data_IF_695189827331
#
_entry.id   IF_695189827331
#
_cell.length_a   1.000
_cell.length_b   1.000
_cell.length_c   1.000
_cell.angle_alpha   90.00
_cell.angle_beta   90.00
_cell.angle_gamma   90.00
#
_symmetry.space_group_name_H-M   'P 1'
#
loop_
_entity.id
_entity.type
_entity.pdbx_description
1 polymer ?
#
# COMPACT_ATOMS: atom_id res chain seq x y z
N UNK A 1 20.39 31.15 12.74
CA UNK A 1 20.11 30.29 11.68
C UNK A 1 19.79 29.01 11.71
N UNK A 2 18.27 28.80 11.83
CA UNK A 2 17.43 27.08 12.29
C UNK A 2 17.52 27.17 10.70
N UNK A 3 18.49 25.64 10.54
CA UNK A 3 18.21 25.20 9.13
C UNK A 3 16.53 24.28 9.26
N UNK A 4 16.08 24.44 8.28
CA UNK A 4 14.40 23.45 8.80
C UNK A 4 15.15 22.86 7.72
N UNK A 5 15.13 21.17 8.42
CA UNK A 5 15.10 20.55 7.76
C UNK A 5 14.01 20.03 6.96
N UNK A 6 13.62 19.89 5.14
CA UNK A 6 12.40 19.81 5.21
C UNK A 6 12.14 18.68 5.41
N UNK A 7 10.70 17.88 5.87
CA UNK A 7 9.99 16.59 6.23
C UNK A 7 9.90 15.90 4.52
N UNK A 8 10.81 15.47 4.15
CA UNK A 8 10.65 14.69 2.99
C UNK A 8 9.67 13.76 3.50
N UNK A 9 8.66 14.29 2.97
CA UNK A 9 7.33 12.95 2.43
C UNK A 9 7.98 11.49 1.95
N UNK A 10 7.70 10.30 1.68
CA UNK A 10 8.00 9.18 1.28
C UNK A 10 7.35 9.72 -0.03
N UNK A 11 8.29 8.95 -1.13
CA UNK A 11 7.80 9.83 -2.85
C UNK A 11 6.59 9.16 -3.17
N UNK A 12 6.18 7.80 -2.38
CA UNK A 12 5.01 7.25 -2.55
C UNK A 12 3.85 7.85 -2.38
N UNK A 13 3.62 8.97 -1.27
CA UNK A 13 2.21 10.02 -1.17
C UNK A 13 1.85 11.22 -2.02
N UNK A 14 3.23 11.09 -3.08
CA UNK A 14 3.12 12.26 -4.04
C UNK A 14 2.00 11.99 -5.49
N UNK A 15 1.75 10.57 -5.57
CA UNK A 15 0.63 10.11 -6.67
C UNK A 15 -0.61 9.69 -5.99
N UNK A 16 -1.50 10.06 -5.94
CA UNK A 16 -2.85 9.33 -5.55
C UNK A 16 -3.19 8.43 -7.16
N UNK A 17 -3.67 7.27 -6.16
CA UNK A 17 -4.43 6.37 -7.60
C UNK A 17 -5.59 6.64 -6.86
N UNK A 18 -6.93 6.37 -7.59
CA UNK A 18 -8.12 5.61 -7.39
C UNK A 18 -8.80 4.99 -8.32
N UNK A 19 -9.66 3.85 -8.27
CA UNK A 19 -10.10 3.10 -9.24
C UNK A 19 -11.69 3.16 -8.97
N UNK A 20 -11.99 3.37 -10.25
CA UNK A 20 -13.53 2.65 -10.47
C UNK A 20 -13.68 2.02 -11.37
N UNK A 21 -14.91 0.55 -10.84
CA UNK A 21 -15.19 -0.20 -11.86
C UNK A 21 -16.36 -0.47 -12.59
N UNK A 22 -16.77 -0.08 -13.84
CA UNK A 22 -18.16 -1.21 -14.43
C UNK A 22 -17.87 -2.41 -14.67
N UNK A 23 -18.93 -3.13 -14.33
CA UNK A 23 -18.95 -4.46 -14.91
C UNK A 23 -20.42 -4.68 -15.40
N UNK A 24 -20.29 -5.14 -16.78
CA UNK A 24 -21.66 -5.75 -17.40
C UNK A 24 -22.34 -6.80 -16.72
N UNK A 25 -23.83 -6.76 -17.28
CA UNK A 25 -24.74 -8.47 -17.07
C UNK A 25 -23.40 -9.49 -17.63
N UNK A 26 -22.87 -9.42 -18.68
CA UNK A 26 -21.87 -10.22 -19.66
C UNK A 26 -20.41 -10.59 -19.37
N UNK A 27 -20.65 -9.70 -17.87
CA UNK A 27 -18.94 -9.53 -16.93
C UNK A 27 -18.01 -8.95 -17.86
N UNK A 28 -18.26 -8.35 -18.53
CA UNK A 28 -17.01 -7.08 -19.28
C UNK A 28 -16.58 -5.74 -18.26
N UNK A 29 -15.28 -5.95 -18.43
CA UNK A 29 -15.20 -4.93 -17.16
C UNK A 29 -14.46 -3.87 -17.83
N UNK A 30 -14.81 -2.50 -17.05
CA UNK A 30 -14.96 -1.15 -17.75
C UNK A 30 -13.81 -0.57 -16.62
N UNK A 31 -12.12 -0.33 -16.61
CA UNK A 31 -11.57 0.06 -15.15
C UNK A 31 -11.83 1.72 -15.65
N UNK A 32 -11.64 2.26 -14.75
CA UNK A 32 -10.87 3.81 -14.56
C UNK A 32 -10.37 3.92 -13.37
N UNK A 33 -9.33 4.82 -14.47
CA UNK A 33 -7.85 5.24 -13.20
C UNK A 33 -7.94 6.33 -12.82
N UNK A 34 -8.33 6.44 -11.93
CA UNK A 34 -8.14 8.35 -11.39
C UNK A 34 -6.56 8.57 -10.61
N UNK A 35 -5.08 9.54 -11.76
CA UNK A 35 -4.39 9.51 -11.11
C UNK A 35 -4.00 11.00 -11.18
N UNK A 36 -3.66 11.61 -9.49
CA UNK A 36 -3.91 13.14 -9.16
C UNK A 36 -2.31 12.93 -8.80
N UNK A 37 -1.49 13.89 -9.18
CA UNK A 37 -0.25 14.34 -8.63
C UNK A 37 -0.63 15.31 -7.16
N UNK A 38 -0.12 14.97 -6.10
CA UNK A 38 -0.49 15.61 -4.90
C UNK A 38 0.89 16.02 -4.64
N UNK A 39 1.32 16.17 -5.21
CA UNK A 39 3.00 16.42 -4.96
C UNK A 39 2.85 17.83 -5.14
N UNK A 40 4.34 18.71 -4.92
CA UNK A 40 4.70 19.95 -5.22
C UNK A 40 5.69 20.54 -6.49
N UNK A 41 5.93 18.87 -7.08
CA UNK A 41 7.05 19.06 -8.17
C UNK A 41 5.93 18.31 -9.44
N UNK A 42 6.71 18.22 -10.66
CA UNK A 42 5.38 17.53 -11.84
C UNK A 42 6.40 16.31 -11.40
N UNK A 43 5.58 15.29 -11.71
CA UNK A 43 5.75 13.70 -12.29
C UNK A 43 5.98 13.80 -13.73
N UNK A 44 6.85 12.60 -14.11
CA UNK A 44 7.37 12.52 -15.27
C UNK A 44 7.02 10.95 -15.96
N UNK A 45 7.25 10.37 -16.67
CA UNK A 45 7.10 9.60 -17.69
C UNK A 45 6.06 8.02 -16.55
N UNK A 46 4.76 8.76 -16.23
CA UNK A 46 3.79 8.32 -15.64
C UNK A 46 3.38 6.72 -16.34
N UNK A 47 3.77 5.85 -16.19
CA UNK A 47 3.43 4.44 -17.27
C UNK A 47 2.11 3.93 -15.97
N UNK A 48 0.62 3.72 -16.05
CA UNK A 48 0.28 3.06 -15.10
C UNK A 48 0.25 1.46 -16.10
N UNK A 49 -0.02 0.54 -15.28
CA UNK A 49 -0.31 -0.75 -15.67
C UNK A 49 -1.55 -1.54 -14.79
N UNK A 50 -2.32 -1.77 -15.18
CA UNK A 50 -3.53 -3.01 -14.73
C UNK A 50 -3.14 -4.24 -15.11
N UNK A 51 -2.95 -4.98 -13.58
CA UNK A 51 -3.14 -6.48 -13.24
C UNK A 51 -4.23 -6.84 -12.91
N UNK A 52 -5.08 -7.49 -13.51
CA UNK A 52 -6.46 -8.22 -13.50
C UNK A 52 -6.90 -9.38 -13.98
N UNK A 53 -6.94 -10.16 -13.07
CA UNK A 53 -7.19 -11.90 -13.10
C UNK A 53 -5.71 -12.29 -13.67
N UNK A 54 -5.54 -12.84 -14.68
CA UNK A 54 -4.04 -13.08 -15.22
C UNK A 54 -3.81 -12.61 -16.47
N UNK A 55 -4.18 -11.10 -16.42
CA UNK A 55 -4.16 -10.34 -17.49
C UNK A 55 -2.95 -9.25 -17.03
N UNK A 56 -2.35 -8.58 -17.95
CA UNK A 56 -1.50 -7.60 -17.77
C UNK A 56 -1.91 -6.43 -18.75
N UNK A 57 -2.33 -4.89 -18.68
CA UNK A 57 -2.81 -4.29 -19.67
C UNK A 57 -1.44 -3.35 -19.51
N UNK A 58 -0.88 -2.50 -19.87
CA UNK A 58 -0.54 -0.94 -19.96
C UNK A 58 -1.20 0.31 -20.45
N UNK A 59 -1.49 0.75 -19.91
CA UNK A 59 -2.41 1.91 -19.94
C UNK A 59 -1.69 3.29 -20.74
N UNK A 60 -1.98 4.03 -21.53
CA UNK A 60 -1.47 5.06 -22.26
C UNK A 60 -0.79 5.78 -21.38
N UNK A 61 0.59 6.23 -21.19
CA UNK A 61 1.57 6.56 -20.92
C UNK A 61 1.53 8.39 -21.06
N UNK A 62 1.65 9.11 -19.65
CA UNK A 62 1.58 10.51 -19.51
C UNK A 62 2.80 10.87 -19.51
N UNK A 63 3.51 11.88 -20.28
CA UNK A 63 4.58 12.59 -19.94
C UNK A 63 4.87 13.11 -18.84
N UNK A 64 4.07 13.96 -18.63
CA UNK A 64 3.92 14.78 -17.92
C UNK A 64 2.81 14.91 -16.72
N UNK A 65 2.95 15.18 -15.54
CA UNK A 65 1.67 15.05 -14.40
C UNK A 65 1.85 16.56 -13.57
N UNK A 66 1.63 17.41 -14.26
CA UNK A 66 1.99 18.57 -13.13
C UNK A 66 0.81 18.87 -11.93
N UNK A 67 1.83 19.18 -10.90
CA UNK A 67 1.42 19.06 -9.45
C UNK A 67 0.07 19.92 -9.19
N UNK A 68 -0.83 18.90 -8.65
CA UNK A 68 -2.38 19.39 -8.53
C UNK A 68 -3.12 18.73 -9.53
N UNK A 69 -2.59 18.85 -10.56
CA UNK A 69 -3.07 17.63 -11.59
C UNK A 69 -3.80 16.58 -11.75
N UNK A 70 -5.22 15.90 -11.90
CA UNK A 70 -5.87 14.97 -12.11
C UNK A 70 -5.88 14.54 -13.69
N UNK A 71 -5.71 13.21 -14.10
CA UNK A 71 -6.20 12.54 -15.36
C UNK A 71 -6.89 11.30 -14.95
N UNK A 72 -8.24 10.80 -15.79
CA UNK A 72 -8.59 10.15 -15.82
C UNK A 72 -8.18 9.00 -17.02
N UNK A 73 -7.68 7.93 -16.95
CA UNK A 73 -7.66 6.56 -18.13
C UNK A 73 -8.84 5.86 -18.07
N UNK A 74 -8.70 5.47 -19.04
CA UNK A 74 -9.78 4.17 -19.26
C UNK A 74 -9.09 3.21 -19.56
N UNK A 75 -9.24 1.50 -19.81
CA UNK A 75 -9.07 0.97 -19.61
C UNK A 75 -10.52 -0.67 -19.71
N UNK A 76 -10.41 -1.34 -20.64
CA UNK A 76 -11.61 -2.66 -21.04
C UNK A 76 -11.11 -3.62 -21.86
N UNK A 77 -9.58 -3.56 -21.89
CA UNK A 77 -8.78 -4.56 -22.46
C UNK A 77 -8.37 -5.99 -22.02
N UNK A 78 -9.89 -6.64 -20.86
CA UNK A 78 -9.78 -7.80 -20.39
C UNK A 78 -10.80 -8.64 -20.62
N UNK A 79 -10.60 -9.95 -20.04
CA UNK A 79 -11.82 -10.81 -20.54
C UNK A 79 -12.79 -10.86 -19.74
N UNK A 80 -13.45 -11.42 -19.87
CA UNK A 80 -15.15 -11.16 -18.86
C UNK A 80 -14.47 -11.81 -17.90
N UNK A 81 -15.48 -11.22 -16.62
CA UNK A 81 -15.35 -12.54 -15.55
C UNK A 81 -16.89 -12.97 -15.67
N UNK A 82 -16.71 -14.25 -15.14
CA UNK A 82 -17.56 -15.37 -15.47
C UNK A 82 -18.65 -15.79 -14.11
N UNK A 83 -18.19 -15.76 -13.14
CA UNK A 83 -18.32 -15.92 -11.66
C UNK A 83 -18.67 -15.17 -11.49
N UNK A 84 -19.70 -15.13 -10.50
CA UNK A 84 -20.53 -14.07 -9.41
C UNK A 84 -18.96 -14.14 -8.05
N UNK A 85 -19.00 -12.47 -7.76
CA UNK A 85 -17.84 -12.35 -6.65
C UNK A 85 -17.00 -11.36 -6.27
N UNK A 86 -16.05 -11.43 -5.81
CA UNK A 86 -14.72 -10.42 -5.28
C UNK A 86 -13.96 -10.61 -6.17
N UNK A 87 -13.30 -9.42 -7.15
CA UNK A 87 -11.96 -9.68 -7.70
C UNK A 87 -11.15 -8.63 -7.19
N UNK A 88 -9.74 -8.83 -7.46
CA UNK A 88 -8.66 -8.23 -7.25
C UNK A 88 -8.28 -7.36 -8.63
N UNK A 89 -7.79 -6.11 -8.28
CA UNK A 89 -7.35 -5.10 -8.99
C UNK A 89 -6.38 -4.20 -8.44
N UNK A 90 -4.93 -5.05 -9.46
CA UNK A 90 -3.98 -4.50 -9.02
C UNK A 90 -3.70 -2.97 -10.04
N UNK A 91 -2.62 -1.78 -9.60
CA UNK A 91 -2.51 -1.08 -10.58
C UNK A 91 -0.96 -1.07 -9.94
N UNK A 92 -0.11 -1.11 -11.00
CA UNK A 92 1.15 -0.58 -10.60
C UNK A 92 1.59 0.39 -11.62
N UNK A 93 1.94 1.98 -11.02
CA UNK A 93 2.29 3.04 -12.08
C UNK A 93 4.06 3.42 -11.85
N UNK A 94 4.47 3.32 -12.55
CA UNK A 94 6.20 3.94 -12.84
C UNK A 94 5.64 5.35 -13.02
N UNK A 95 6.89 6.37 -12.28
CA UNK A 95 6.78 7.79 -12.65
C UNK A 95 8.42 8.33 -11.88
N UNK A 96 8.86 9.39 -12.25
CA UNK A 96 9.51 9.73 -12.32
C UNK A 96 9.22 11.09 -11.34
N UNK A 97 10.31 11.83 -10.26
CA UNK A 97 10.50 13.21 -10.07
C UNK A 97 11.18 14.17 -10.55
N UNK A 98 12.11 13.57 -11.49
CA UNK A 98 13.16 13.95 -12.43
C UNK A 98 13.28 13.00 -13.44
N UNK A 99 13.43 13.58 -14.53
CA UNK A 99 13.98 12.80 -15.89
C UNK A 99 15.35 11.93 -16.20
N UNK A 100 16.15 12.78 -14.96
CA UNK A 100 17.37 11.97 -14.58
C UNK A 100 17.50 11.10 -13.91
N UNK A 101 16.29 10.70 -13.28
CA UNK A 101 16.26 9.94 -12.23
C UNK A 101 15.61 8.25 -12.51
N UNK A 102 16.20 7.57 -11.47
CA UNK A 102 15.54 5.80 -12.20
C UNK A 102 13.93 6.09 -11.27
N UNK A 103 12.62 5.45 -12.28
CA UNK A 103 11.61 5.20 -11.50
C UNK A 103 11.29 5.01 -10.38
N UNK A 104 10.19 5.63 -9.66
CA UNK A 104 9.58 4.85 -8.50
C UNK A 104 8.29 3.90 -9.21
N UNK A 105 7.95 3.39 -8.16
CA UNK A 105 6.75 2.30 -8.53
C UNK A 105 6.15 2.55 -7.45
N UNK A 106 4.52 2.68 -7.53
CA UNK A 106 3.76 2.86 -6.92
C UNK A 106 2.47 1.88 -6.83
N UNK A 107 2.47 0.90 -6.21
CA UNK A 107 1.43 -0.13 -6.53
C UNK A 107 0.35 0.21 -5.14
N UNK A 108 -0.87 -0.15 -6.06
CA UNK A 108 -2.16 0.76 -5.59
C UNK A 108 -2.89 -0.90 -5.87
N UNK A 109 -4.16 -1.06 -4.91
CA UNK A 109 -4.65 -2.80 -4.67
C UNK A 109 -6.18 -2.32 -4.24
N UNK A 110 -7.02 -2.62 -5.51
CA UNK A 110 -8.40 -2.29 -5.06
C UNK A 110 -9.36 -3.78 -5.32
N UNK A 111 -10.63 -3.76 -5.31
CA UNK A 111 -11.19 -4.54 -5.75
C UNK A 111 -12.52 -4.75 -6.01
N UNK A 112 -12.90 -5.50 -6.72
CA UNK A 112 -14.84 -4.68 -7.29
C UNK A 112 -15.61 -6.03 -7.39
N UNK A 113 -16.94 -5.98 -7.15
CA UNK A 113 -17.62 -7.19 -7.35
C UNK A 113 -18.65 -7.55 -8.16
N UNK A 114 -19.03 -8.57 -8.77
CA UNK A 114 -19.05 -9.14 -9.83
C UNK A 114 -20.60 -9.66 -9.26
N UNK A 115 -21.95 -9.31 -10.06
CA UNK A 115 -23.39 -9.93 -9.34
C UNK A 115 -23.65 -9.97 -7.82
N UNK A 116 -22.56 -10.55 -7.07
CA UNK A 116 -22.52 -10.74 -5.46
C UNK A 116 -21.42 -10.19 -4.80
N UNK A 117 -21.97 -9.41 -3.82
CA UNK A 117 -21.06 -9.12 -2.73
C UNK A 117 -20.71 -10.17 -1.63
N UNK A 118 -19.71 -11.07 -1.65
CA UNK A 118 -19.15 -11.60 -0.90
C UNK A 118 -17.91 -11.78 -0.48
N UNK A 119 -17.57 -11.72 0.64
CA UNK A 119 -16.26 -11.61 1.51
C UNK A 119 -15.49 -12.77 1.40
N UNK A 120 -14.21 -13.04 1.76
CA UNK A 120 -13.56 -14.13 1.93
C UNK A 120 -13.51 -14.84 3.23
N UNK A 121 -13.73 -15.64 3.25
CA UNK A 121 -13.49 -16.89 4.17
C UNK A 121 -11.75 -17.09 5.21
N UNK A 122 -11.09 -16.10 3.98
CA UNK A 122 -9.09 -16.58 4.13
C UNK A 122 -9.00 -14.92 4.59
N UNK A 123 -8.67 -15.02 6.10
CA UNK A 123 -8.21 -13.82 6.20
C UNK A 123 -6.13 -13.83 6.64
N UNK A 124 -5.78 -12.40 6.96
CA UNK A 124 -4.35 -12.80 7.66
C UNK A 124 -3.60 -10.78 7.90
N UNK A 125 -2.31 -11.74 8.21
CA UNK A 125 -1.49 -10.31 8.56
C UNK A 125 -0.03 -10.62 8.05
N UNK A 126 0.70 -9.85 7.81
CA UNK A 126 2.36 -9.89 7.26
C UNK A 126 2.93 -9.01 8.33
N UNK A 127 3.80 -9.63 9.01
CA UNK A 127 4.40 -9.60 9.93
C UNK A 127 6.22 -9.06 9.59
N UNK A 128 6.95 -8.28 10.24
CA UNK A 128 7.97 -8.63 9.10
C UNK A 128 9.54 -8.24 10.36
N UNK A 129 10.63 -8.26 9.84
CA UNK A 129 11.79 -8.57 10.78
C UNK A 129 13.17 -8.49 10.06
N UNK A 130 13.40 -7.54 10.41
CA UNK A 130 14.73 -6.92 9.42
C UNK A 130 15.95 -8.10 10.08
N UNK A 131 16.66 -7.90 8.78
CA UNK A 131 18.24 -8.53 9.12
C UNK A 131 19.02 -7.99 8.15
N UNK A 132 19.62 -6.50 8.02
CA UNK A 132 20.66 -5.76 7.30
C UNK A 132 19.48 -5.29 6.38
N UNK A 133 20.15 -6.08 5.02
CA UNK A 133 19.25 -6.05 4.15
C UNK A 133 18.42 -6.95 3.43
N UNK A 134 17.91 -7.88 4.24
CA UNK A 134 17.04 -8.90 4.03
C UNK A 134 16.32 -8.99 5.17
N UNK A 135 14.91 -9.24 5.43
CA UNK A 135 13.28 -8.99 5.82
C UNK A 135 12.96 -10.06 5.44
N UNK A 136 12.60 -10.99 6.74
CA UNK A 136 11.70 -12.08 6.72
C UNK A 136 10.29 -11.54 6.82
N UNK A 137 9.04 -12.15 5.96
CA UNK A 137 7.81 -11.97 6.05
C UNK A 137 7.88 -13.01 6.76
N UNK A 138 6.94 -13.06 8.01
CA UNK A 138 5.88 -13.71 8.39
C UNK A 138 4.40 -13.57 8.38
N UNK A 139 3.78 -14.57 6.99
CA UNK A 139 2.92 -14.65 6.85
C UNK A 139 1.67 -15.22 7.45
N UNK A 140 0.72 -14.83 8.30
CA UNK A 140 0.00 -15.73 9.27
C UNK A 140 -1.40 -15.98 8.35
N UNK A 141 -2.23 -17.15 7.76
CA UNK A 141 -3.23 -16.94 7.43
C UNK A 141 -4.41 -17.96 8.00
N UNK A 142 -5.71 -17.54 7.72
CA UNK A 142 -6.37 -18.43 8.87
C UNK A 142 -7.63 -17.92 7.84
N UNK A 143 -8.32 -19.58 7.96
CA UNK A 143 -9.42 -20.07 7.34
C UNK A 143 -10.35 -19.75 8.35
N UNK A 144 -11.35 -18.84 8.38
CA UNK A 144 -12.52 -19.15 9.17
C UNK A 144 -13.93 -19.98 8.92
N UNK A 145 -13.66 -20.66 7.75
CA UNK A 145 -14.90 -21.19 7.17
C UNK A 145 -14.92 -22.55 8.00
N UNK A 146 -15.99 -23.59 7.72
CA UNK A 146 -16.02 -24.92 8.46
C UNK A 146 -15.12 -25.73 7.20
N UNK A 147 -15.32 -25.33 5.70
CA UNK A 147 -14.24 -26.27 4.96
C UNK A 147 -13.20 -25.31 4.45
N UNK A 148 -12.42 -26.80 3.47
CA UNK A 148 -11.15 -26.75 3.43
C UNK A 148 -11.71 -25.49 1.86
N UNK A 149 -10.05 -24.62 1.84
CA UNK A 149 -10.32 -23.92 1.01
C UNK A 149 -8.68 -24.07 0.19
N UNK A 150 -9.15 -23.91 -1.23
CA UNK A 150 -7.76 -24.06 -2.47
C UNK A 150 -7.34 -22.87 -2.70
N UNK A 151 -6.83 -22.08 -1.67
CA UNK A 151 -6.60 -21.27 -2.51
C UNK A 151 -5.21 -20.78 -3.12
N UNK A 152 -4.92 -19.52 -3.92
CA UNK A 152 -3.84 -19.16 -4.88
C UNK A 152 -3.53 -17.99 -3.79
N UNK A 153 -1.62 -18.16 -4.03
CA UNK A 153 -1.28 -16.46 -3.41
C UNK A 153 -0.40 -16.24 -4.15
N UNK A 154 -0.43 -14.48 -4.19
CA UNK A 154 0.98 -13.89 -4.85
C UNK A 154 1.43 -13.13 -4.45
N UNK A 155 2.48 -12.81 -4.00
CA UNK A 155 3.04 -12.01 -3.29
C UNK A 155 2.96 -10.74 -4.25
N UNK A 156 2.86 -9.23 -4.26
CA UNK A 156 3.59 -8.35 -4.78
C UNK A 156 4.27 -7.33 -3.85
N UNK A 157 5.86 -7.30 -4.36
CA UNK A 157 7.13 -6.71 -4.07
C UNK A 157 6.87 -5.34 -4.68
N UNK A 158 6.45 -3.89 -4.48
CA UNK A 158 7.31 -2.73 -5.08
C UNK A 158 8.90 -3.25 -6.04
N UNK A 159 9.11 -2.25 -6.97
CA UNK A 159 10.49 -2.56 -7.29
C UNK A 159 11.55 -2.06 -6.51
N UNK A 160 12.64 -2.80 -6.53
CA UNK A 160 13.63 -2.66 -5.30
C UNK A 160 13.34 -3.72 -4.23
N UNK A 161 12.54 -4.79 -4.35
CA UNK A 161 12.86 -5.81 -3.65
C UNK A 161 12.37 -6.90 -4.72
N UNK A 162 13.06 -8.02 -4.02
CA UNK A 162 13.05 -9.35 -4.37
C UNK A 162 12.52 -10.04 -3.23
N UNK A 163 12.07 -11.69 -3.76
CA UNK A 163 12.16 -12.75 -3.29
C UNK A 163 12.13 -13.61 -4.30
N UNK A 164 12.77 -14.62 -3.65
CA UNK A 164 12.36 -16.28 -4.06
C UNK A 164 11.08 -16.98 -4.54
N UNK A 165 10.69 -16.37 -3.27
CA UNK A 165 9.19 -17.45 -3.33
C UNK A 165 7.99 -16.32 -3.48
N UNK A 166 6.68 -16.89 -3.67
CA UNK A 166 5.28 -16.20 -3.89
C UNK A 166 5.39 -15.12 -4.89
N UNK A 167 6.78 -14.48 -5.89
CA UNK A 167 6.52 -13.94 -6.22
C UNK A 167 5.37 -14.67 -7.74
N UNK A 168 5.95 -15.93 -7.98
CA UNK A 168 4.73 -16.60 -9.14
C UNK A 168 3.44 -17.41 -7.57
N UNK A 169 2.55 -17.27 -8.65
CA UNK A 169 1.15 -17.68 -7.76
C UNK A 169 1.21 -19.43 -7.61
N UNK A 170 0.80 -19.32 -6.36
CA UNK A 170 1.51 -20.37 -5.53
C UNK A 170 0.16 -21.30 -4.88
N UNK A 171 -0.59 -22.08 -4.53
CA UNK A 171 -1.68 -23.15 -4.40
C UNK A 171 -0.93 -23.64 -2.84
N UNK A 172 -2.11 -23.26 -2.15
CA UNK A 172 -2.06 -23.50 -0.90
C UNK A 172 -3.40 -24.27 -0.21
N UNK A 173 -3.26 -25.66 0.14
CA UNK A 173 -4.57 -26.00 0.72
C UNK A 173 -4.89 -25.41 2.40
N UNK A 174 -6.03 -25.00 3.05
CA UNK A 174 -6.09 -24.27 3.95
C UNK A 174 -7.49 -25.80 4.76
N UNK A 175 -7.53 -26.29 5.70
CA UNK A 175 -8.62 -26.65 6.38
C UNK A 175 -9.33 -25.73 6.83
N UNK A 176 -10.79 -25.99 7.06
CA UNK A 176 -11.77 -25.22 8.16
C UNK A 176 -11.38 -24.91 9.37
N UNK A 177 -11.19 -23.66 9.66
CA UNK A 177 -10.69 -23.51 11.16
C UNK A 177 -8.88 -23.35 11.28
N UNK A 178 -8.10 -23.69 10.37
CA UNK A 178 -6.72 -23.69 10.17
C UNK A 178 -6.38 -22.62 9.68
N UNK A 179 -4.96 -22.53 10.76
CA UNK A 179 -4.04 -21.63 10.70
C UNK A 179 -2.82 -22.05 10.04
N UNK A 180 -2.28 -21.14 8.78
CA UNK A 180 -1.02 -21.42 8.25
C UNK A 180 0.01 -20.08 8.33
N UNK A 181 1.33 -20.47 8.91
CA UNK A 181 2.47 -19.48 8.27
C UNK A 181 3.03 -19.78 7.39
N UNK A 182 3.65 -18.95 6.80
CA UNK A 182 4.19 -19.00 5.47
C UNK A 182 5.56 -17.86 5.64
N UNK A 183 6.42 -18.44 5.75
CA UNK A 183 7.70 -17.47 6.19
C UNK A 183 8.54 -16.87 4.40
N UNK A 184 8.81 -16.00 4.06
CA UNK A 184 9.01 -14.97 2.79
C UNK A 184 10.32 -14.56 2.94
N UNK A 185 11.88 -14.93 2.93
CA UNK A 185 12.94 -13.94 2.90
C UNK A 185 13.00 -12.71 1.52
N UNK A 186 12.66 -11.69 2.00
CA UNK A 186 12.26 -10.70 0.39
C UNK A 186 13.98 -9.82 1.31
N UNK A 187 14.47 -9.53 -0.02
CA UNK A 187 15.75 -9.17 -0.23
C UNK A 187 15.81 -7.18 -0.74
N UNK A 188 16.08 -6.18 -0.29
CA UNK A 188 16.39 -5.69 -0.74
C UNK A 188 17.76 -4.88 -2.09
N UNK A 189 17.17 -4.71 -3.28
CA UNK A 189 18.24 -4.82 -4.12
C UNK A 189 19.21 -3.88 -3.62
N UNK A 190 20.57 -4.14 -4.40
CA UNK A 190 21.48 -3.26 -4.44
C UNK A 190 21.28 -2.00 -5.39
N UNK A 191 21.51 -0.60 -4.31
CA UNK A 191 21.71 0.71 -4.95
C UNK A 191 19.78 1.40 -4.59
N UNK A 192 18.87 0.38 -3.96
CA UNK A 192 17.60 1.32 -3.94
C UNK A 192 17.80 1.09 -2.43
N UNK A 193 16.70 2.50 -2.32
CA UNK A 193 16.63 3.14 -1.01
C UNK A 193 16.69 2.62 -0.16
N UNK A 194 16.82 3.15 0.91
CA UNK A 194 16.53 2.10 2.52
C UNK A 194 15.11 2.95 2.97
N UNK A 195 13.95 2.82 2.42
CA UNK A 195 12.92 3.48 2.21
C UNK A 195 11.68 2.45 3.40
N UNK A 196 10.99 2.53 3.81
CA UNK A 196 9.43 1.75 4.15
C UNK A 196 9.03 1.26 2.33
N UNK A 197 8.60 -0.42 2.26
CA UNK A 197 8.55 -0.92 1.07
C UNK A 197 7.01 -1.50 1.50
N UNK A 198 5.85 -0.77 1.25
CA UNK A 198 4.65 -1.88 1.32
C UNK A 198 4.67 -2.71 0.83
N UNK A 199 4.07 -3.93 1.01
CA UNK A 199 4.44 -5.53 0.11
C UNK A 199 2.62 -5.80 0.30
N UNK A 200 2.20 -6.69 -0.30
CA UNK A 200 0.84 -6.79 -0.45
C UNK A 200 0.68 -8.57 -0.95
N UNK A 201 -0.02 -9.54 -0.15
CA UNK A 201 -0.28 -10.95 -0.66
C UNK A 201 -1.74 -11.35 -0.70
N UNK A 202 -1.42 -11.07 -2.33
CA UNK A 202 -3.14 -11.16 -3.22
C UNK A 202 -3.44 -12.64 -2.67
N UNK A 203 -4.57 -12.94 -2.34
CA UNK A 203 -5.26 -14.04 -1.80
C UNK A 203 -6.33 -14.46 -2.48
N UNK A 204 -6.37 -15.79 -3.77
CA UNK A 204 -7.45 -15.93 -4.06
C UNK A 204 -7.91 -16.93 -4.56
N UNK A 205 -9.18 -17.40 -4.68
CA UNK A 205 -9.72 -18.73 -4.65
C UNK A 205 -11.22 -19.13 -5.26
N UNK A 206 -11.95 -20.25 -5.78
CA UNK A 206 -13.56 -20.00 -6.30
C UNK A 206 -13.86 -21.11 -5.37
N UNK A 207 -14.90 -21.21 -4.59
CA UNK A 207 -16.05 -21.74 -4.16
C UNK A 207 -17.14 -21.92 -4.49
N UNK A 208 -17.64 -23.35 -5.07
CA UNK A 208 -19.20 -23.66 -5.97
C UNK A 208 -19.07 -22.59 -7.40
N UNK A 209 -19.40 -21.42 -7.26
CA UNK A 209 -19.78 -21.12 -8.45
C UNK A 209 -19.14 -19.21 -8.21
N UNK A 210 -18.81 -18.94 -6.54
CA UNK A 210 -18.40 -17.34 -6.08
C UNK A 210 -16.90 -17.50 -6.71
N UNK A 211 -16.22 -16.41 -7.05
CA UNK A 211 -14.79 -15.84 -6.84
C UNK A 211 -14.52 -15.15 -5.54
N UNK A 212 -13.86 -15.04 -4.83
CA UNK A 212 -13.29 -14.67 -3.81
C UNK A 212 -11.61 -14.35 -3.46
N UNK A 213 -11.66 -12.80 -3.42
CA UNK A 213 -10.13 -12.41 -3.00
C UNK A 213 -10.26 -11.85 -1.54
N UNK A 214 -9.04 -11.63 -1.09
CA UNK A 214 -8.47 -10.88 -0.17
C UNK A 214 -6.58 -10.43 -0.33
N UNK A 215 -6.87 -9.08 0.06
CA UNK A 215 -5.49 -8.22 -0.22
C UNK A 215 -4.86 -8.09 1.41
N UNK A 216 -4.02 -8.50 1.65
CA UNK A 216 -3.29 -8.67 3.21
C UNK A 216 -2.02 -8.17 2.94
N UNK A 217 -2.19 -6.52 3.51
CA UNK A 217 -1.15 -5.30 3.83
C UNK A 217 0.03 -5.99 4.64
N UNK A 218 1.08 -5.36 4.33
CA UNK A 218 2.57 -4.99 5.26
C UNK A 218 3.33 -4.38 4.54
N UNK A 219 4.38 -3.87 5.79
CA UNK A 219 5.26 -2.85 5.23
C UNK A 219 6.77 -3.68 5.45
N UNK A 220 7.78 -3.24 4.86
CA UNK A 220 9.02 -3.50 5.13
C UNK A 220 10.07 -2.15 5.51
N UNK A 221 10.51 -1.90 6.71
CA UNK A 221 10.81 -1.25 7.00
C UNK A 221 12.78 -0.73 6.71
N UNK A 222 13.38 -0.47 5.78
CA UNK A 222 15.13 -0.74 5.89
C UNK A 222 15.52 0.56 6.19
N UNK A 223 14.97 1.63 7.05
CA UNK A 223 15.31 2.70 7.11
C UNK A 223 16.26 2.62 8.17
N UNK A 224 17.12 3.69 8.52
CA UNK A 224 18.41 3.21 9.96
C UNK A 224 17.36 3.39 11.12
N UNK A 225 18.22 2.73 12.57
CA UNK A 225 17.46 2.91 13.51
C UNK A 225 17.53 4.12 14.07
N UNK A 226 18.50 5.12 13.29
CA UNK A 226 18.33 6.49 14.20
C UNK A 226 17.40 7.38 13.04
N UNK A 227 16.92 7.10 11.77
CA UNK A 227 15.70 7.84 10.98
C UNK A 227 14.47 7.25 11.68
N UNK A 228 13.90 5.94 12.29
CA UNK A 228 13.07 5.63 12.93
C UNK A 228 12.69 6.00 14.26
N UNK A 229 13.67 6.54 14.82
CA UNK A 229 13.78 6.79 16.74
C UNK A 229 13.63 8.46 16.52
N UNK A 230 13.98 9.27 15.28
CA UNK A 230 14.11 10.37 15.00
C UNK A 230 12.90 11.32 15.60
N UNK A 231 11.86 10.46 15.17
CA UNK A 231 10.22 10.88 15.69
C UNK A 231 10.34 11.41 17.65
N UNK A 232 11.20 10.23 18.07
CA UNK A 232 10.85 10.33 19.95
C UNK A 232 11.44 11.57 20.24
N UNK A 233 12.54 11.99 19.89
CA UNK A 233 12.72 13.50 20.58
C UNK A 233 12.21 14.41 19.96
N UNK A 234 11.51 14.34 19.01
CA UNK A 234 11.11 15.34 18.55
C UNK A 234 9.56 15.83 19.10
N UNK A 235 8.87 14.46 19.44
CA UNK A 235 8.04 14.50 20.20
C UNK A 235 8.12 14.58 22.18
N UNK A 236 9.03 14.53 22.53
CA UNK A 236 9.31 14.79 23.83
C UNK A 236 9.73 16.47 23.89
N UNK A 237 10.45 17.28 23.13
CA UNK A 237 10.87 18.27 22.97
C UNK A 237 9.55 19.00 22.69
N UNK A 238 8.56 18.69 22.09
CA UNK A 238 7.17 19.29 22.04
C UNK A 238 6.16 19.38 22.89
N UNK A 239 6.59 17.69 23.59
CA UNK A 239 5.98 18.14 25.45
C UNK A 239 5.96 18.75 25.98
N UNK A 240 7.70 18.84 26.43
CA UNK A 240 8.45 19.50 27.15
C UNK A 240 7.75 21.60 26.99
N UNK A 241 8.02 21.87 25.75
CA UNK A 241 7.68 22.67 24.97
C UNK A 241 6.15 23.12 25.91
N UNK A 242 4.94 22.23 25.15
CA UNK A 242 3.92 22.22 25.68
C UNK A 242 3.42 22.40 27.42
N UNK A 243 4.38 21.90 27.95
CA UNK A 243 4.35 21.91 29.88
C UNK A 243 4.77 23.08 30.02
N UNK A 244 6.02 23.87 29.33
CA UNK A 244 6.58 24.50 29.74
C UNK A 244 5.36 26.15 29.82
N UNK A 245 4.39 25.90 28.43
CA UNK A 245 3.83 26.98 27.90
C UNK A 245 2.50 26.65 28.87
N UNK A 246 2.12 25.84 29.68
CA UNK A 246 0.98 25.53 30.50
C UNK A 246 1.56 26.11 32.24
N UNK A 247 2.96 26.07 32.44
CA UNK A 247 2.95 26.26 33.36
C UNK A 247 3.51 27.73 33.50
N UNK A 248 3.81 28.60 32.30
CA UNK A 248 3.49 29.76 32.14
C UNK A 248 2.42 30.65 32.24
N UNK A 249 1.26 30.20 31.83
CA UNK A 249 -0.11 30.35 31.40
C UNK A 249 -0.49 30.53 32.94
N UNK A 250 -0.43 29.36 33.97
CA UNK A 250 -0.90 28.62 35.07
C UNK A 250 -0.11 30.03 36.19
N UNK A 251 1.02 30.56 36.20
CA UNK A 251 1.55 31.27 37.28
C UNK A 251 1.29 32.87 36.50
N UNK A 252 0.76 33.13 35.40
CA UNK A 252 0.42 33.92 34.89
C UNK A 252 -1.18 34.32 35.42
N UNK A 253 -2.04 33.23 35.07
CA UNK A 253 -3.40 33.67 35.88
C UNK A 253 -3.27 34.02 37.43
N UNK A 254 -2.35 32.71 38.25
CA UNK A 254 -2.43 33.23 39.50
C UNK A 254 -2.03 34.62 40.29
N UNK A 255 -0.81 34.90 39.46
CA UNK A 255 -0.50 36.83 39.37
C UNK A 255 -1.52 37.88 39.36
N UNK A 256 -2.30 37.55 38.52
CA UNK A 256 -3.25 38.48 38.64
C UNK A 256 -4.40 38.12 39.35
N UNK A 257 -4.96 37.21 39.73
CA UNK A 257 -5.65 36.75 40.74
C UNK A 257 -5.83 37.53 42.37
N UNK A 258 -4.53 37.99 42.07
CA UNK A 258 -3.60 37.86 43.81
C UNK A 258 -3.89 39.89 43.55
N UNK A 259 -3.61 40.42 42.78
CA UNK A 259 -3.74 41.71 42.51
C UNK A 259 -5.01 42.12 42.21
N UNK A 260 -6.16 41.46 42.16
CA UNK A 260 -7.52 41.67 42.32
C UNK A 260 -7.92 41.82 43.65
N UNK A 261 -7.50 41.16 44.54
CA UNK A 261 -8.16 41.74 45.52
C UNK A 261 -7.30 42.58 46.91
N UNK A 262 -6.66 43.64 46.27
CA UNK A 262 -6.71 44.65 47.04
C UNK A 262 -7.24 46.27 46.58
#
# INVERSE_FOLDING_TARGET
MFNFIPLVLADGQQLIIATNTLVTEEGRVRIYLTLQNNGQRTLYDVQPMVHFHHTMAMMSKIVQLEAGQEIILENYDHPPVLRSGRYPLIIMTQFKTDLQMQPYTHIHTSSFYFREQVESAINGKISTTLNGDESLLDIFLKNNSGSFKNIRLMLLLPPGLVADELVQMMGVTIRGGQEKNIKVVVKRQKGSPAVIYPVHLLVEYGEMLNHYTEDISGEVDFRSIQERTAIIPALAALSLLAGILLLRSYFRTRKNSIFSRR
#
